data_IF_734731703660
#
_entry.id   IF_734731703660
#
_cell.length_a   1.000
_cell.length_b   1.000
_cell.length_c   1.000
_cell.angle_alpha   90.00
_cell.angle_beta   90.00
_cell.angle_gamma   90.00
#
_symmetry.space_group_name_H-M   'P 1'
#
loop_
_entity.id
_entity.type
_entity.pdbx_description
1 polymer ?
#
# COMPACT_ATOMS: atom_id res chain seq x y z
N UNK A 1 -31.43 18.37 26.52
CA UNK A 1 -30.42 17.50 26.73
C UNK A 1 -29.34 17.49 27.58
N UNK A 2 -29.44 16.58 28.57
CA UNK A 2 -28.29 16.71 29.40
C UNK A 2 -26.59 16.41 29.01
N UNK A 3 -25.87 17.25 29.25
CA UNK A 3 -24.45 16.68 28.87
C UNK A 3 -24.08 14.89 29.50
N UNK A 4 -22.83 14.56 28.21
CA UNK A 4 -22.70 13.11 28.97
C UNK A 4 -20.86 13.12 28.60
N UNK A 5 -20.48 11.84 29.47
CA UNK A 5 -19.28 11.97 29.34
C UNK A 5 -19.22 11.03 28.13
N UNK A 6 -18.33 11.06 27.04
CA UNK A 6 -17.69 10.30 25.95
C UNK A 6 -17.45 9.02 26.28
N UNK A 7 -17.74 7.65 25.80
CA UNK A 7 -17.14 6.51 26.57
C UNK A 7 -15.85 6.17 25.70
N UNK A 8 -15.15 7.27 25.25
CA UNK A 8 -14.17 7.31 24.33
C UNK A 8 -12.90 8.06 24.89
N UNK A 9 -13.27 9.62 25.20
CA UNK A 9 -12.28 10.38 25.43
C UNK A 9 -12.57 11.15 26.68
N UNK A 10 -13.71 10.53 27.53
CA UNK A 10 -14.06 11.32 28.65
C UNK A 10 -14.52 12.56 28.56
N UNK A 11 -14.86 13.06 27.73
CA UNK A 11 -15.21 14.50 27.79
C UNK A 11 -16.68 14.49 27.58
N UNK A 12 -17.06 15.67 28.60
CA UNK A 12 -18.26 16.46 28.76
C UNK A 12 -18.54 16.77 27.33
N UNK A 13 -20.31 16.30 26.54
CA UNK A 13 -20.75 16.80 25.37
C UNK A 13 -21.96 16.57 25.37
N UNK A 14 -22.87 17.48 24.75
CA UNK A 14 -24.02 17.24 24.37
C UNK A 14 -24.61 16.65 23.60
N UNK A 15 -25.25 15.34 23.60
CA UNK A 15 -26.11 14.67 22.30
C UNK A 15 -26.78 15.58 21.26
N UNK A 16 -26.72 14.98 20.03
CA UNK A 16 -27.07 15.43 18.99
C UNK A 16 -28.66 15.25 19.11
N UNK A 17 -29.73 16.77 18.83
CA UNK A 17 -31.28 16.52 19.01
C UNK A 17 -31.47 15.43 18.69
N UNK A 18 -31.06 14.87 17.37
CA UNK A 18 -31.30 13.86 15.92
C UNK A 18 -30.99 12.54 16.66
N UNK A 19 -30.16 12.37 17.83
CA UNK A 19 -29.44 11.54 18.44
C UNK A 19 -29.48 11.32 19.14
N UNK A 20 -30.53 11.06 20.53
CA UNK A 20 -30.61 11.47 21.79
C UNK A 20 -29.96 9.94 22.94
N UNK A 21 -29.50 9.19 21.93
CA UNK A 21 -28.86 7.75 22.13
C UNK A 21 -27.12 7.99 22.06
N UNK A 22 -27.07 8.97 21.50
CA UNK A 22 -25.18 8.84 21.89
C UNK A 22 -24.68 9.07 22.89
N UNK A 23 -23.80 8.47 22.69
CA UNK A 23 -22.33 7.64 23.45
C UNK A 23 -21.25 8.70 23.44
N UNK A 24 -21.20 8.94 22.63
CA UNK A 24 -19.88 9.21 22.20
C UNK A 24 -19.94 10.45 21.66
N UNK A 25 -18.77 11.94 21.72
CA UNK A 25 -18.56 12.82 21.44
C UNK A 25 -18.26 12.85 19.97
N UNK A 26 -19.01 14.05 19.44
CA UNK A 26 -18.76 14.61 17.66
C UNK A 26 -17.15 15.40 17.62
N UNK A 27 -16.39 15.47 18.58
CA UNK A 27 -15.31 16.32 18.55
C UNK A 27 -14.74 15.52 17.56
N UNK A 28 -14.01 16.28 16.75
CA UNK A 28 -12.80 15.72 15.36
C UNK A 28 -11.30 15.19 15.54
N UNK A 29 -10.99 15.08 17.52
CA UNK A 29 -9.88 14.76 17.26
C UNK A 29 -10.23 13.22 17.92
N UNK A 30 -11.49 13.34 18.91
CA UNK A 30 -12.26 12.01 19.33
C UNK A 30 -12.75 11.25 18.23
N UNK A 31 -13.16 11.55 17.08
CA UNK A 31 -13.72 11.12 15.79
C UNK A 31 -12.64 10.45 14.98
N UNK A 32 -11.28 11.01 14.77
CA UNK A 32 -10.20 10.68 13.64
C UNK A 32 -9.73 9.30 14.74
N UNK A 33 -9.24 9.54 16.10
CA UNK A 33 -9.00 8.38 17.17
C UNK A 33 -9.73 7.31 16.96
N UNK A 34 -10.60 7.03 17.10
CA UNK A 34 -11.80 5.99 16.75
C UNK A 34 -11.63 5.45 15.53
N UNK A 35 -11.97 6.00 14.56
CA UNK A 35 -11.51 5.69 13.29
C UNK A 35 -10.18 5.37 12.86
N UNK A 36 -9.22 5.47 13.83
CA UNK A 36 -7.67 4.94 13.33
C UNK A 36 -7.69 3.62 14.18
N UNK A 37 -7.94 3.63 15.72
CA UNK A 37 -8.50 2.23 16.30
C UNK A 37 -9.45 1.20 15.62
N UNK A 38 -10.51 1.62 14.89
CA UNK A 38 -11.55 0.87 14.07
C UNK A 38 -10.70 0.01 13.21
N UNK A 39 -9.78 0.91 12.60
CA UNK A 39 -9.05 0.33 11.35
C UNK A 39 -7.92 -0.48 11.85
N UNK A 40 -7.41 -0.51 12.83
CA UNK A 40 -6.42 -1.04 13.23
C UNK A 40 -6.91 -2.52 13.54
N UNK A 41 -8.16 -2.10 14.75
CA UNK A 41 -8.85 -3.82 15.04
C UNK A 41 -9.02 -4.65 13.72
N UNK A 42 -9.74 -3.87 12.46
CA UNK A 42 -10.13 -4.30 11.17
C UNK A 42 -8.56 -5.55 10.75
N UNK A 43 -7.77 -4.12 10.48
CA UNK A 43 -6.79 -4.99 10.01
C UNK A 43 -5.54 -6.10 10.74
N UNK A 44 -6.12 -6.23 12.04
CA UNK A 44 -5.65 -7.14 12.81
C UNK A 44 -6.67 -8.66 12.58
N UNK A 45 -8.01 -8.32 12.11
CA UNK A 45 -8.93 -9.36 12.10
C UNK A 45 -8.61 -9.80 10.67
N UNK A 46 -8.61 -8.48 9.52
CA UNK A 46 -8.25 -8.76 7.95
C UNK A 46 -6.56 -9.10 7.70
N UNK A 47 -5.59 -9.77 8.36
CA UNK A 47 -4.30 -9.31 7.86
C UNK A 47 -3.87 -9.63 6.36
N UNK A 48 -4.64 -10.09 5.95
CA UNK A 48 -4.67 -10.60 4.34
C UNK A 48 -5.26 -10.11 3.30
N UNK A 49 -6.41 -8.82 3.75
CA UNK A 49 -6.79 -7.98 2.88
C UNK A 49 -6.60 -7.22 1.92
N UNK A 50 -5.22 -6.58 2.16
CA UNK A 50 -4.56 -5.77 1.35
C UNK A 50 -3.51 -6.44 0.91
N UNK A 51 -2.99 -8.29 1.31
CA UNK A 51 -1.76 -8.37 0.49
C UNK A 51 -2.62 -9.03 -0.87
N UNK A 52 -1.52 -9.08 -1.40
CA UNK A 52 -1.46 -9.22 -3.37
C UNK A 52 -2.24 -10.95 -3.30
N UNK A 53 -3.09 -10.98 -4.11
CA UNK A 53 -4.07 -11.97 -4.22
C UNK A 53 -3.67 -12.69 -5.53
N UNK A 54 -1.89 -13.34 -5.29
CA UNK A 54 -1.89 -14.01 -6.60
C UNK A 54 -2.24 -15.37 -7.01
N UNK A 55 -3.35 -15.69 -6.54
CA UNK A 55 -4.52 -16.75 -6.84
C UNK A 55 -5.25 -16.14 -8.31
N UNK A 56 -5.80 -15.01 -8.55
CA UNK A 56 -5.84 -14.24 -9.67
C UNK A 56 -5.89 -14.69 -10.72
N UNK A 57 -4.33 -15.17 -10.72
CA UNK A 57 -4.31 -15.29 -11.59
C UNK A 57 -2.95 -14.34 -12.96
N UNK A 58 -2.69 -14.36 -14.10
CA UNK A 58 -1.74 -13.47 -14.53
C UNK A 58 -2.19 -12.28 -15.24
N UNK A 59 -3.61 -12.56 -16.02
CA UNK A 59 -4.51 -11.40 -16.41
C UNK A 59 -4.81 -10.47 -15.34
N UNK A 60 -5.38 -10.81 -14.38
CA UNK A 60 -5.56 -10.17 -13.22
C UNK A 60 -4.65 -9.37 -12.63
N UNK A 61 -3.25 -9.66 -12.85
CA UNK A 61 -1.89 -9.21 -12.39
C UNK A 61 -1.74 -8.17 -13.37
N UNK A 62 -1.89 -8.57 -14.62
CA UNK A 62 -1.97 -7.31 -15.71
C UNK A 62 -2.82 -5.86 -15.51
N UNK A 63 -3.61 -6.44 -15.39
CA UNK A 63 -4.65 -5.91 -15.28
C UNK A 63 -4.55 -4.47 -14.23
N UNK A 64 -4.16 -5.10 -12.93
CA UNK A 64 -3.92 -4.66 -11.74
C UNK A 64 -2.66 -3.56 -11.89
N UNK A 65 -1.72 -4.01 -12.50
CA UNK A 65 -0.51 -3.11 -13.11
C UNK A 65 -0.88 -2.65 -13.85
N UNK A 66 -1.46 -2.73 -14.54
CA UNK A 66 -1.38 -1.18 -15.56
C UNK A 66 -2.77 -0.35 -15.14
N UNK A 67 -4.09 -0.45 -13.79
CA UNK A 67 -4.85 0.69 -13.27
C UNK A 67 -3.66 1.46 -12.63
N UNK A 68 -2.70 0.58 -11.49
CA UNK A 68 -1.69 1.26 -11.05
C UNK A 68 -1.08 2.01 -11.79
N UNK A 69 -0.52 1.81 -13.24
CA UNK A 69 0.30 2.98 -13.66
C UNK A 69 -0.43 4.24 -14.15
N UNK A 70 -1.74 3.62 -15.05
CA UNK A 70 -2.69 4.84 -15.01
C UNK A 70 -2.67 5.94 -13.60
N UNK A 71 -3.58 5.44 -12.17
CA UNK A 71 -3.55 6.07 -11.11
C UNK A 71 -1.97 7.13 -11.09
N UNK A 72 -0.87 6.68 -11.26
CA UNK A 72 -0.37 7.32 -10.92
C UNK A 72 0.65 8.54 -11.75
N UNK A 73 0.14 8.11 -13.22
CA UNK A 73 0.40 8.95 -14.61
C UNK A 73 -0.95 9.99 -13.90
N UNK A 74 -2.13 9.65 -13.71
CA UNK A 74 -3.19 10.32 -13.32
C UNK A 74 -3.13 12.09 -11.85
N UNK A 75 -2.39 10.99 -11.24
CA UNK A 75 -2.07 11.67 -9.55
C UNK A 75 -0.38 11.95 -9.56
N UNK A 76 0.41 12.86 -10.14
CA UNK A 76 1.93 12.87 -9.89
C UNK A 76 1.92 13.45 -9.06
N UNK A 77 1.07 14.49 -8.15
CA UNK A 77 1.77 15.23 -7.19
C UNK A 77 1.73 14.18 -5.85
N UNK A 78 0.73 13.46 -5.83
CA UNK A 78 0.24 12.46 -4.67
C UNK A 78 1.99 11.59 -4.89
N UNK A 79 2.17 10.95 -6.20
CA UNK A 79 3.49 10.21 -6.32
C UNK A 79 4.73 11.05 -5.83
N UNK A 80 4.48 12.33 -6.12
CA UNK A 80 6.07 13.43 -5.59
C UNK A 80 5.77 13.25 -3.96
N UNK A 81 4.91 13.86 -3.18
CA UNK A 81 4.79 13.96 -1.94
C UNK A 81 5.23 12.71 -0.95
N UNK A 82 4.81 11.45 -1.48
CA UNK A 82 4.63 10.25 -1.15
C UNK A 82 6.29 10.02 -1.50
N UNK A 83 6.97 10.20 -2.00
CA UNK A 83 8.24 9.93 -2.71
C UNK A 83 9.49 11.06 -1.56
N UNK A 84 8.78 12.25 -1.30
CA UNK A 84 9.48 13.21 -0.62
C UNK A 84 9.47 12.72 0.95
N UNK A 85 8.32 12.18 1.23
CA UNK A 85 8.45 11.90 2.89
C UNK A 85 8.45 10.14 3.23
N UNK A 86 8.99 9.72 2.14
CA UNK A 86 9.97 8.13 2.39
C UNK A 86 10.84 7.98 1.66
N UNK A 87 11.84 8.96 1.36
CA UNK A 87 13.11 9.08 0.72
C UNK A 87 14.15 7.86 0.99
N UNK A 88 14.21 8.55 2.48
CA UNK A 88 15.30 7.30 3.45
C UNK A 88 14.87 5.78 3.32
N UNK A 89 13.63 5.38 3.01
CA UNK A 89 12.90 4.21 3.53
C UNK A 89 13.49 3.54 1.62
N UNK A 90 13.22 4.43 0.78
CA UNK A 90 13.56 4.03 -0.56
C UNK A 90 15.16 3.93 -0.74
N UNK A 91 15.83 4.85 -0.34
CA UNK A 91 17.21 4.82 -0.15
C UNK A 91 17.60 3.48 0.02
N UNK A 92 17.43 3.37 1.21
CA UNK A 92 17.42 1.65 1.98
C UNK A 92 17.11 0.55 1.20
N UNK A 93 15.75 0.57 0.74
CA UNK A 93 15.09 -0.25 -0.18
C UNK A 93 16.04 -0.92 -1.81
N UNK A 94 16.26 0.44 -1.92
CA UNK A 94 17.25 0.58 -3.20
C UNK A 94 18.99 -0.39 -3.41
N UNK A 95 19.17 -0.23 -1.91
CA UNK A 95 20.31 -0.50 -1.84
C UNK A 95 20.50 -2.30 -1.07
N UNK A 96 19.40 -2.44 -0.51
CA UNK A 96 19.08 -3.60 -0.34
C UNK A 96 18.69 -4.56 -1.40
N UNK A 97 17.82 -4.30 -2.63
CA UNK A 97 17.78 -4.56 -3.50
C UNK A 97 18.68 -4.93 -4.67
N UNK A 98 19.61 -3.61 -4.54
CA UNK A 98 21.02 -3.65 -5.72
C UNK A 98 21.79 -4.32 -4.94
N UNK A 99 22.15 -4.71 -3.96
CA UNK A 99 22.60 -6.17 -3.02
C UNK A 99 22.04 -7.63 -3.71
N UNK A 100 20.93 -7.43 -3.41
CA UNK A 100 20.35 -8.76 -3.87
C UNK A 100 20.41 -9.11 -5.41
N UNK A 101 20.37 -8.19 -6.30
CA UNK A 101 20.23 -8.56 -8.07
C UNK A 101 21.80 -8.76 -8.22
N UNK A 102 22.98 -7.85 -7.60
CA UNK A 102 24.40 -8.63 -7.66
C UNK A 102 24.68 -9.89 -7.64
N UNK A 103 24.18 -10.34 -5.96
CA UNK A 103 24.19 -11.93 -5.87
C UNK A 103 23.83 -12.39 -6.58
N UNK A 104 22.14 -12.64 -6.94
CA UNK A 104 21.91 -12.85 -8.03
C UNK A 104 22.71 -13.18 -9.47
N UNK A 105 22.73 -12.12 -9.66
CA UNK A 105 24.02 -12.19 -10.99
C UNK A 105 24.97 -12.99 -10.65
N UNK A 106 26.02 -12.64 -9.68
CA UNK A 106 27.08 -13.67 -9.13
C UNK A 106 26.52 -15.68 -9.31
N UNK A 107 26.00 -15.57 -9.10
CA UNK A 107 25.09 -17.06 -8.73
C UNK A 107 24.52 -17.80 -10.32
N UNK A 108 24.41 -16.71 -11.42
CA UNK A 108 23.93 -16.82 -12.63
C UNK A 108 25.24 -17.66 -13.17
N UNK A 109 25.17 -18.98 -13.91
CA UNK A 109 26.11 -19.09 -14.89
C UNK A 109 26.16 -18.55 -16.04
N UNK A 110 27.52 -18.46 -16.83
CA UNK A 110 27.50 -17.47 -17.28
C UNK A 110 26.46 -18.02 -18.73
N UNK A 111 26.09 -17.29 -19.35
CA UNK A 111 24.97 -17.55 -20.29
C UNK A 111 25.77 -18.51 -21.76
N UNK A 112 25.43 -19.59 -21.73
CA UNK A 112 26.27 -20.26 -23.07
C UNK A 112 25.79 -19.75 -24.42
N UNK A 113 26.77 -19.22 -24.79
CA UNK A 113 27.07 -18.15 -26.15
C UNK A 113 26.19 -18.48 -27.10
N UNK A 114 25.90 -17.85 -27.93
CA UNK A 114 25.26 -17.86 -29.43
C UNK A 114 25.98 -18.30 -30.23
N UNK A 115 26.18 -19.88 -30.62
CA UNK A 115 26.81 -20.11 -32.13
C UNK A 115 25.70 -19.88 -32.83
N UNK A 116 26.39 -18.63 -33.87
CA UNK A 116 26.18 -18.11 -34.82
C UNK A 116 25.88 -19.19 -36.15
N UNK A 117 25.08 -19.91 -36.69
CA UNK A 117 25.26 -20.54 -37.49
C UNK A 117 24.90 -19.90 -38.97
N UNK A 118 25.82 -19.39 -39.26
CA UNK A 118 26.07 -19.29 -41.00
C UNK A 118 25.83 -19.74 -41.95
N UNK A 119 23.99 -20.15 -42.64
CA UNK A 119 23.93 -21.11 -43.42
C UNK A 119 24.08 -20.41 -45.01
N UNK A 120 25.01 -21.01 -45.54
CA UNK A 120 25.60 -20.13 -47.09
C UNK A 120 24.36 -21.61 -47.34
N UNK A 121 23.71 -20.69 -48.55
CA UNK A 121 22.89 -21.08 -49.59
C UNK A 121 23.92 -21.82 -50.28
N UNK A 122 23.32 -23.28 -51.51
CA UNK A 122 23.73 -23.06 -52.32
C UNK A 122 22.93 -22.59 -53.94
N UNK A 123 23.55 -22.93 -54.64
CA UNK A 123 22.93 -22.20 -56.14
C UNK A 123 21.70 -22.17 -56.60
#
# INVERSE_FOLDING_TARGET
>A
MDPRACRYCNSSFLPNKYAPRQTVCSNLECQKKRQLESMRQWREKNPSYFKYDESKGIQWLEIQRRRSREWRQRNPDKVRAYRQTHEDEYRRYMREYMQRYRQKQKTQPPASGETGTDVKTPD
#
